data_IF_638462368885
#
_entry.id   IF_638462368885
#
_cell.length_a   1.000
_cell.length_b   1.000
_cell.length_c   1.000
_cell.angle_alpha   90.00
_cell.angle_beta   90.00
_cell.angle_gamma   90.00
#
_symmetry.space_group_name_H-M   'P 1'
#
loop_
_entity.id
_entity.type
_entity.pdbx_description
1 polymer ?
#
# COMPACT_ATOMS: atom_id res chain seq x y z
N UNK A 1 -76.92 31.99 -16.99
CA UNK A 1 -75.86 32.33 -16.35
C UNK A 1 -75.60 31.86 -14.69
N UNK A 2 -74.13 31.84 -15.34
CA UNK A 2 -73.62 30.62 -13.97
C UNK A 2 -72.23 31.28 -14.19
N UNK A 3 -72.00 32.14 -13.16
CA UNK A 3 -70.77 32.56 -12.83
C UNK A 3 -69.46 31.36 -11.85
N UNK A 4 -68.71 30.95 -12.80
CA UNK A 4 -67.93 30.71 -12.03
C UNK A 4 -66.55 31.34 -11.46
N UNK A 5 -66.17 31.42 -10.45
CA UNK A 5 -65.12 31.61 -9.48
C UNK A 5 -63.94 31.12 -9.65
N UNK A 6 -62.84 31.63 -9.70
CA UNK A 6 -61.56 30.72 -10.03
C UNK A 6 -61.01 30.13 -8.49
N UNK A 7 -60.52 28.58 -8.52
CA UNK A 7 -60.41 28.77 -6.55
C UNK A 7 -58.75 28.56 -6.61
N UNK A 8 -59.28 29.30 -4.87
CA UNK A 8 -58.09 29.64 -4.90
C UNK A 8 -56.67 28.58 -4.84
N UNK A 9 -55.44 29.25 -4.89
CA UNK A 9 -54.11 28.07 -4.72
C UNK A 9 -53.70 27.59 -3.38
N UNK A 10 -53.82 26.63 -2.77
CA UNK A 10 -53.60 25.90 -1.66
C UNK A 10 -52.44 26.80 -1.28
N UNK A 11 -51.81 26.58 0.08
CA UNK A 11 -50.96 27.08 0.59
C UNK A 11 -49.36 26.29 0.23
N UNK A 12 -48.62 27.29 -0.17
CA UNK A 12 -47.02 27.05 0.34
C UNK A 12 -46.89 25.49 1.19
N UNK A 13 -46.35 24.56 0.74
CA UNK A 13 -45.57 23.33 1.21
C UNK A 13 -44.11 23.62 1.28
N UNK A 14 -43.69 23.54 2.65
CA UNK A 14 -42.14 23.58 2.59
C UNK A 14 -41.61 23.00 1.78
N UNK A 15 -40.56 23.36 0.96
CA UNK A 15 -39.81 22.57 -0.15
C UNK A 15 -38.92 21.66 1.07
N UNK A 16 -39.04 20.71 1.33
CA UNK A 16 -37.66 19.77 1.92
C UNK A 16 -36.79 20.06 2.03
N UNK A 17 -35.87 20.71 3.13
CA UNK A 17 -34.15 20.73 2.04
C UNK A 17 -33.73 19.06 1.09
N UNK A 18 -33.44 19.60 0.31
CA UNK A 18 -32.60 18.41 -0.14
C UNK A 18 -31.58 18.27 0.43
N UNK A 19 -31.72 16.69 0.63
CA UNK A 19 -30.48 16.43 1.28
C UNK A 19 -28.60 16.98 0.61
N UNK A 20 -28.62 17.89 1.58
CA UNK A 20 -26.96 18.45 0.82
C UNK A 20 -26.29 16.64 0.03
N UNK A 21 -25.99 16.61 -0.76
CA UNK A 21 -25.16 15.79 -0.84
C UNK A 21 -23.38 15.69 -0.26
N UNK A 22 -23.97 14.40 0.62
CA UNK A 22 -23.12 14.03 1.79
C UNK A 22 -21.64 14.25 1.35
N UNK A 23 -21.04 15.56 1.38
CA UNK A 23 -19.33 15.71 0.95
C UNK A 23 -18.93 14.39 1.48
N UNK A 24 -18.13 13.71 0.02
CA UNK A 24 -17.34 12.68 0.11
C UNK A 24 -16.21 13.01 1.06
N UNK A 25 -16.01 12.11 2.55
CA UNK A 25 -15.28 12.16 3.00
C UNK A 25 -13.40 12.29 2.24
N UNK A 26 -12.71 13.85 2.65
CA UNK A 26 -11.94 13.96 2.06
C UNK A 26 -10.79 13.33 2.58
N UNK A 27 -10.15 12.26 2.05
CA UNK A 27 -9.38 11.59 1.97
C UNK A 27 -8.41 12.20 2.41
N UNK A 28 -7.51 12.52 3.56
CA UNK A 28 -6.22 12.59 3.77
C UNK A 28 -4.72 11.66 3.36
N UNK A 29 -4.28 11.99 2.65
CA UNK A 29 -2.75 11.42 1.85
C UNK A 29 -2.30 11.35 3.68
N UNK A 30 -1.34 10.51 3.95
CA UNK A 30 -0.04 10.04 5.03
C UNK A 30 0.35 10.79 4.64
N UNK A 31 1.27 12.27 5.46
CA UNK A 31 2.89 12.38 5.52
C UNK A 31 3.47 11.26 4.79
N UNK A 32 4.35 11.73 4.04
CA UNK A 32 5.71 11.12 3.81
C UNK A 32 6.55 10.32 4.64
N UNK A 33 6.91 11.35 5.81
CA UNK A 33 7.05 10.50 6.96
C UNK A 33 6.76 9.07 8.08
N UNK A 34 5.31 9.49 8.02
CA UNK A 34 3.86 8.57 8.56
C UNK A 34 4.41 7.17 7.70
N UNK A 35 4.55 7.52 6.11
CA UNK A 35 4.76 6.46 4.74
C UNK A 35 5.97 5.21 5.30
N UNK A 36 6.98 5.98 5.23
CA UNK A 36 8.54 5.61 5.33
C UNK A 36 8.61 5.10 7.03
N UNK A 37 8.14 5.28 8.07
CA UNK A 37 7.89 5.01 9.38
C UNK A 37 7.22 3.33 9.20
N UNK A 38 6.02 3.32 8.83
CA UNK A 38 5.52 2.35 8.56
C UNK A 38 6.14 1.54 7.73
N UNK A 39 6.92 1.77 6.77
CA UNK A 39 7.70 1.06 5.35
C UNK A 39 8.55 0.62 6.53
N UNK A 40 9.70 1.13 7.49
CA UNK A 40 10.84 0.80 8.58
C UNK A 40 9.88 -0.54 9.50
N UNK A 41 9.12 -0.36 9.51
CA UNK A 41 7.94 -0.68 10.63
C UNK A 41 7.38 -2.25 9.86
N UNK A 42 7.58 -2.13 9.04
CA UNK A 42 6.79 -3.47 7.89
C UNK A 42 8.04 -4.15 7.75
N UNK A 43 9.16 -3.44 7.62
CA UNK A 43 10.03 -4.56 7.18
C UNK A 43 10.80 -4.98 8.62
N UNK A 44 10.58 -4.37 9.80
CA UNK A 44 11.28 -5.29 10.71
C UNK A 44 10.46 -6.17 11.37
N UNK A 45 8.94 -6.41 10.84
CA UNK A 45 8.01 -7.44 10.88
C UNK A 45 8.24 -8.70 9.90
N UNK A 46 8.85 -8.31 8.91
CA UNK A 46 8.83 -8.80 7.70
C UNK A 46 10.56 -9.67 7.69
N UNK A 47 11.40 -8.88 8.46
CA UNK A 47 12.71 -9.13 8.99
C UNK A 47 12.33 -10.51 9.59
N UNK A 48 11.49 -10.67 10.93
CA UNK A 48 10.92 -11.96 11.64
C UNK A 48 10.65 -13.25 10.90
N UNK A 49 9.91 -12.54 10.25
CA UNK A 49 9.28 -13.77 8.70
C UNK A 49 10.95 -14.24 7.64
N UNK A 50 11.95 -13.78 7.30
CA UNK A 50 12.80 -14.48 7.02
C UNK A 50 13.34 -14.84 7.86
N UNK A 51 13.27 -14.47 8.81
CA UNK A 51 14.46 -15.52 9.64
C UNK A 51 13.78 -16.70 10.44
N UNK A 52 12.84 -17.03 10.57
CA UNK A 52 11.54 -18.41 10.96
C UNK A 52 11.60 -18.81 9.59
N UNK A 53 11.42 -18.24 8.78
CA UNK A 53 11.13 -19.03 7.04
C UNK A 53 12.74 -19.71 6.80
N UNK A 54 13.75 -18.70 6.96
CA UNK A 54 15.05 -19.28 6.81
C UNK A 54 15.82 -20.30 7.40
N UNK A 55 15.66 -20.00 8.92
CA UNK A 55 15.63 -21.26 9.48
C UNK A 55 14.88 -22.60 9.47
N UNK A 56 13.68 -22.56 9.25
CA UNK A 56 12.95 -23.80 8.77
C UNK A 56 13.31 -24.44 7.36
N UNK A 57 13.38 -23.44 6.46
CA UNK A 57 14.42 -23.96 4.67
C UNK A 57 15.35 -24.60 5.32
N UNK A 58 16.30 -23.92 6.07
CA UNK A 58 17.78 -24.54 6.07
C UNK A 58 17.78 -25.88 6.91
N UNK A 59 16.79 -25.68 8.01
CA UNK A 59 16.24 -27.68 8.59
C UNK A 59 15.87 -28.76 7.60
N UNK A 60 14.81 -28.18 7.14
CA UNK A 60 14.27 -29.19 6.15
C UNK A 60 14.98 -29.15 5.20
N UNK A 61 15.86 -28.23 4.53
CA UNK A 61 16.30 -28.58 3.12
C UNK A 61 18.05 -29.07 3.31
N UNK A 62 17.69 -29.07 4.67
CA UNK A 62 19.63 -29.37 5.00
C UNK A 62 20.56 -28.46 4.09
N UNK A 63 20.30 -26.76 3.93
CA UNK A 63 21.53 -26.09 3.53
C UNK A 63 22.61 -26.15 4.55
N UNK A 64 24.05 -26.47 4.14
CA UNK A 64 24.62 -26.33 5.01
C UNK A 64 25.90 -24.90 4.99
N UNK A 65 25.71 -24.36 3.73
CA UNK A 65 26.35 -23.11 2.92
C UNK A 65 25.29 -22.12 2.28
N UNK A 66 25.67 -20.89 2.55
CA UNK A 66 24.67 -19.85 1.70
C UNK A 66 25.08 -19.56 0.06
N UNK A 67 26.26 -20.70 -0.10
CA UNK A 67 26.31 -20.51 -1.06
C UNK A 67 26.13 -21.66 -1.90
N UNK A 68 25.03 -22.34 -1.76
CA UNK A 68 24.00 -23.58 -1.65
C UNK A 68 23.17 -23.51 -3.58
N UNK A 69 23.25 -24.34 -4.25
CA UNK A 69 22.53 -23.89 -5.16
C UNK A 69 21.23 -23.76 -5.25
N UNK A 70 20.75 -24.09 -4.02
CA UNK A 70 19.35 -23.73 -3.32
C UNK A 70 18.88 -22.63 -2.98
N UNK A 71 19.45 -21.72 -2.97
CA UNK A 71 19.84 -20.16 -2.71
C UNK A 71 18.82 -19.59 -3.50
N UNK A 72 18.41 -19.95 -4.75
CA UNK A 72 17.48 -18.98 -5.22
C UNK A 72 16.17 -19.78 -5.43
N UNK A 73 15.94 -20.90 -5.45
CA UNK A 73 14.39 -21.61 -4.65
C UNK A 73 14.24 -20.91 -3.42
N UNK A 74 14.68 -20.83 -2.34
CA UNK A 74 14.86 -20.25 -1.10
C UNK A 74 14.42 -18.20 -1.35
N UNK A 75 15.01 -18.05 -2.60
CA UNK A 75 14.51 -16.49 -3.06
C UNK A 75 13.13 -16.89 -3.34
N UNK A 76 12.80 -17.52 -4.57
CA UNK A 76 11.37 -17.77 -4.57
C UNK A 76 10.31 -18.08 -3.67
N UNK A 77 10.60 -18.80 -2.68
CA UNK A 77 9.95 -18.87 -1.75
C UNK A 77 9.82 -17.90 -0.93
N UNK A 78 10.78 -17.34 -0.59
CA UNK A 78 10.23 -15.80 0.28
C UNK A 78 9.34 -14.95 -0.85
N UNK A 79 9.76 -14.80 -1.99
CA UNK A 79 8.97 -14.19 -2.50
C UNK A 79 7.51 -14.71 -2.66
N UNK A 80 7.54 -15.68 -2.92
CA UNK A 80 5.58 -16.14 -2.69
C UNK A 80 5.05 -15.80 -1.11
N UNK A 81 5.74 -15.96 -0.35
CA UNK A 81 5.62 -16.26 1.19
C UNK A 81 5.48 -14.60 1.44
N UNK A 82 6.20 -13.45 0.47
CA UNK A 82 5.95 -12.31 1.01
C UNK A 82 4.71 -12.02 0.12
N UNK A 83 4.59 -12.24 -1.06
CA UNK A 83 3.36 -12.32 -1.86
C UNK A 83 2.00 -12.95 -1.39
N UNK A 84 1.81 -13.45 -0.94
CA UNK A 84 0.42 -14.34 -0.13
C UNK A 84 0.27 -13.10 1.50
N UNK A 85 1.57 -13.17 2.06
CA UNK A 85 1.04 -11.54 3.15
C UNK A 85 0.25 -10.34 2.72
N UNK A 86 1.49 -9.73 1.68
CA UNK A 86 1.08 -8.76 1.38
C UNK A 86 -0.57 -8.75 0.76
N UNK A 87 -0.74 -9.44 -0.56
CA UNK A 87 -1.62 -9.40 -1.18
C UNK A 87 -3.05 -9.88 0.10
N UNK A 88 -3.02 -10.54 0.89
CA UNK A 88 -4.13 -11.07 1.80
C UNK A 88 -4.53 -9.75 2.69
N UNK A 89 -3.07 -9.17 3.19
CA UNK A 89 -3.10 -7.92 3.97
C UNK A 89 -3.95 -6.82 3.41
N UNK A 90 -3.43 -6.42 2.17
CA UNK A 90 -3.99 -5.36 0.87
C UNK A 90 -5.48 -5.65 0.62
N UNK A 91 -6.12 -6.94 0.59
CA UNK A 91 -7.10 -6.99 0.23
C UNK A 91 -8.18 -6.68 1.68
N UNK A 92 -7.32 -6.91 2.82
CA UNK A 92 -8.05 -6.47 4.03
C UNK A 92 -8.30 -4.88 3.93
N UNK A 93 -7.48 -4.18 3.52
CA UNK A 93 -7.18 -2.66 3.18
C UNK A 93 -5.78 -2.03 4.30
N UNK A 94 -5.55 -2.99 5.18
CA UNK A 94 -4.60 -2.75 5.95
C UNK A 94 -3.49 -4.05 6.04
N UNK A 95 -2.09 -3.73 6.11
CA UNK A 95 -1.06 -4.71 6.85
C UNK A 95 -1.13 -4.01 8.20
N UNK A 96 -0.45 -5.31 9.42
CA UNK A 96 0.11 -4.89 10.56
C UNK A 96 0.35 -3.72 10.85
N UNK A 97 1.92 -3.11 10.02
CA UNK A 97 1.86 -1.66 10.38
C UNK A 97 1.36 -0.95 9.92
N UNK A 98 0.42 -0.67 8.91
CA UNK A 98 -0.49 0.02 8.35
C UNK A 98 -1.46 0.30 9.75
N UNK A 99 -2.15 -0.41 10.26
CA UNK A 99 -2.98 -0.68 11.53
C UNK A 99 -2.17 0.22 12.77
N UNK A 100 -0.70 0.07 12.72
CA UNK A 100 -0.24 0.99 14.16
C UNK A 100 -0.16 2.43 13.13
N UNK A 101 0.26 2.62 11.94
CA UNK A 101 0.35 4.26 11.66
C UNK A 101 -0.78 4.74 11.25
N UNK A 102 -2.14 3.98 11.01
CA UNK A 102 -3.07 4.62 11.02
C UNK A 102 -3.70 5.10 9.31
N UNK A 103 -2.89 3.95 8.52
CA UNK A 103 -2.75 4.01 7.43
C UNK A 103 -3.86 2.78 6.99
N UNK A 104 -4.40 3.13 5.19
CA UNK A 104 -5.03 2.10 4.98
C UNK A 104 -5.17 2.12 3.58
N UNK A 105 -4.95 1.04 2.56
CA UNK A 105 -4.95 0.89 1.22
C UNK A 105 -6.46 1.12 0.64
N UNK A 106 -6.99 1.83 -0.71
CA UNK A 106 -8.01 1.66 -1.26
C UNK A 106 -7.77 2.06 -2.56
N UNK A 107 -8.76 2.08 -3.46
CA UNK A 107 -8.97 1.65 -4.77
C UNK A 107 -9.10 3.33 -5.15
N UNK A 108 -8.68 3.39 -6.28
CA UNK A 108 -9.39 5.32 -7.17
C UNK A 108 -10.48 5.92 -6.36
N UNK A 109 -11.51 4.87 -6.06
CA UNK A 109 -13.24 5.20 -5.34
C UNK A 109 -13.32 4.97 -3.92
N UNK A 110 -12.33 4.94 -3.17
CA UNK A 110 -12.13 4.54 -1.90
C UNK A 110 -12.88 2.97 -1.22
N UNK A 111 -12.75 2.75 -2.17
CA UNK A 111 -13.22 0.85 -2.14
C UNK A 111 -11.64 0.26 -1.49
N UNK A 112 -12.47 -1.19 -1.05
CA UNK A 112 -11.33 -2.04 -0.71
C UNK A 112 -11.04 -2.61 -2.08
N UNK A 113 -9.41 -2.78 -2.04
CA UNK A 113 -9.14 -3.40 -3.03
C UNK A 113 -8.91 -4.73 -3.49
N UNK A 114 -9.34 -5.39 -4.72
CA UNK A 114 -9.33 -6.22 -5.06
C UNK A 114 -7.83 -7.27 -5.20
N UNK A 115 -8.33 -8.58 -5.02
CA UNK A 115 -6.47 -9.29 -5.35
C UNK A 115 -5.80 -9.48 -6.29
N UNK A 116 -6.73 -9.21 -7.70
CA UNK A 116 -5.68 -8.75 -8.78
C UNK A 116 -5.16 -7.37 -8.85
N UNK A 117 -5.55 -6.51 -8.37
CA UNK A 117 -5.44 -5.17 -7.95
C UNK A 117 -4.25 -5.45 -7.05
N UNK A 118 -4.46 -6.25 -5.48
CA UNK A 118 -3.15 -6.51 -5.01
C UNK A 118 -2.31 -6.91 -5.25
N UNK A 119 -2.26 -7.87 -5.88
CA UNK A 119 -1.52 -8.95 -6.63
C UNK A 119 -0.39 -8.11 -7.69
N UNK A 120 -1.16 -7.24 -8.63
CA UNK A 120 -0.25 -6.53 -9.30
C UNK A 120 0.15 -4.86 -8.79
N UNK A 121 -0.08 -4.76 -7.57
CA UNK A 121 0.63 -3.79 -6.47
C UNK A 121 2.06 -4.60 -6.02
N UNK A 122 1.82 -5.76 -5.81
CA UNK A 122 3.08 -6.74 -5.07
C UNK A 122 3.96 -6.54 -6.41
N UNK A 123 3.64 -7.03 -7.13
CA UNK A 123 4.55 -7.25 -8.30
C UNK A 123 5.23 -5.97 -8.69
N UNK A 124 4.25 -5.00 -8.93
CA UNK A 124 4.80 -3.69 -9.77
C UNK A 124 6.20 -3.02 -8.26
N UNK A 125 5.80 -3.43 -7.07
CA UNK A 125 6.78 -2.89 -5.75
C UNK A 125 7.80 -3.33 -6.39
N UNK A 126 8.15 -4.74 -6.81
CA UNK A 126 9.29 -5.37 -7.63
C UNK A 126 9.88 -4.60 -8.03
N UNK A 127 9.70 -3.95 -9.34
CA UNK A 127 10.37 -3.07 -10.32
C UNK A 127 11.42 -1.97 -9.67
N UNK A 128 10.83 -1.51 -8.81
CA UNK A 128 11.46 -0.65 -8.01
C UNK A 128 12.62 -0.86 -7.64
N UNK A 129 13.17 -2.13 -7.09
CA UNK A 129 13.77 -2.73 -6.63
C UNK A 129 15.26 -3.45 -7.57
N UNK A 130 14.30 -3.39 -8.73
CA UNK A 130 15.25 -4.11 -10.21
C UNK A 130 16.64 -3.13 -10.38
N UNK A 131 16.57 -2.02 -10.80
CA UNK A 131 17.91 -1.06 -10.64
C UNK A 131 18.79 -1.62 -9.73
N UNK A 132 18.77 -1.12 -8.58
CA UNK A 132 19.62 -1.69 -7.29
C UNK A 132 20.45 -2.68 -7.32
N UNK A 133 19.09 -3.81 -7.20
CA UNK A 133 19.73 -5.04 -7.61
C UNK A 133 20.53 -5.47 -9.05
N UNK A 134 20.37 -4.94 -9.56
CA UNK A 134 20.77 -4.75 -11.42
C UNK A 134 22.41 -4.45 -11.40
N UNK A 135 22.45 -3.20 -10.69
CA UNK A 135 23.83 -2.58 -10.38
C UNK A 135 24.52 -3.52 -9.29
N UNK A 136 24.32 -4.09 -8.36
CA UNK A 136 25.25 -4.54 -7.23
C UNK A 136 25.67 -6.31 -8.21
N UNK A 137 25.32 -6.92 -8.83
CA UNK A 137 25.83 -7.90 -9.43
C UNK A 137 27.15 -7.46 -10.25
N UNK A 138 26.84 -7.15 -11.44
CA UNK A 138 28.05 -6.65 -12.40
C UNK A 138 29.53 -5.86 -11.39
N UNK A 139 29.11 -5.08 -10.46
CA UNK A 139 30.31 -3.88 -9.91
C UNK A 139 30.89 -4.70 -8.89
N UNK A 140 30.25 -5.91 -8.65
CA UNK A 140 30.33 -6.65 -6.94
C UNK A 140 30.60 -6.10 -6.24
N UNK A 141 29.76 -5.09 -5.64
CA UNK A 141 29.79 -4.48 -4.50
C UNK A 141 29.71 -4.90 -3.24
N UNK A 142 30.95 -4.44 -2.83
CA UNK A 142 30.55 -5.19 -0.82
C UNK A 142 29.24 -4.61 -0.42
N UNK A 143 29.42 -5.27 0.87
CA UNK A 143 28.09 -5.36 1.52
C UNK A 143 27.76 -3.74 2.20
N UNK A 144 28.52 -2.74 2.51
CA UNK A 144 28.25 -1.87 2.94
C UNK A 144 28.22 -0.85 1.55
N UNK A 145 28.48 -0.84 0.25
CA UNK A 145 28.43 -0.40 -0.50
C UNK A 145 26.99 -0.36 -1.42
N UNK A 146 26.56 -1.85 -1.62
CA UNK A 146 25.54 -2.05 -1.41
C UNK A 146 24.32 -1.83 -0.84
N UNK A 147 24.36 -1.21 0.91
CA UNK A 147 23.73 -1.18 1.28
C UNK A 147 23.14 0.62 1.21
N UNK A 148 24.55 1.21 1.16
CA UNK A 148 24.65 2.95 0.55
C UNK A 148 24.20 3.22 -0.43
N UNK A 149 23.67 2.04 -1.79
CA UNK A 149 23.23 2.05 -2.68
C UNK A 149 21.75 1.70 -2.83
N UNK A 150 21.26 0.75 -2.26
CA UNK A 150 19.80 0.74 -1.55
C UNK A 150 19.18 1.75 -1.05
N UNK A 151 19.83 2.39 0.18
CA UNK A 151 19.41 3.12 0.88
C UNK A 151 19.34 4.26 0.12
N UNK A 152 20.49 4.81 -0.24
CA UNK A 152 20.36 6.04 -1.20
C UNK A 152 18.98 5.42 -2.87
N UNK A 153 19.00 4.94 -2.85
CA UNK A 153 17.90 4.16 -3.91
C UNK A 153 16.63 4.73 -3.69
N UNK A 154 16.39 4.41 -2.55
CA UNK A 154 14.70 3.97 -1.25
C UNK A 154 14.62 5.74 -1.29
N UNK A 155 16.05 6.61 -0.79
CA UNK A 155 16.16 8.18 -0.54
C UNK A 155 15.66 8.65 -2.00
N UNK A 156 16.06 8.90 -3.04
CA UNK A 156 15.51 8.88 -4.01
C UNK A 156 13.91 8.49 -4.68
N UNK A 157 13.51 7.32 -4.05
CA UNK A 157 12.08 7.25 -4.38
C UNK A 157 11.28 7.74 -4.11
N UNK A 158 11.76 7.85 -2.45
CA UNK A 158 10.78 8.70 -1.54
C UNK A 158 10.68 10.08 -1.86
N UNK A 159 11.33 10.66 -2.34
CA UNK A 159 11.89 12.18 -3.09
C UNK A 159 10.86 12.70 -4.23
N UNK A 160 10.89 11.16 -5.25
CA UNK A 160 9.99 11.00 -6.11
C UNK A 160 8.85 11.48 -6.11
N UNK A 161 8.12 10.62 -4.91
CA UNK A 161 7.03 10.14 -4.43
C UNK A 161 6.29 11.90 -4.13
N UNK A 162 7.49 12.68 -3.88
CA UNK A 162 6.80 14.40 -4.00
C UNK A 162 6.39 14.74 -4.76
N UNK A 163 6.76 14.76 -5.99
CA UNK A 163 6.52 15.08 -7.26
C UNK A 163 5.44 14.39 -8.13
N UNK A 164 4.63 13.71 -7.37
CA UNK A 164 3.25 12.83 -7.91
C UNK A 164 2.38 13.75 -7.70
N UNK A 165 1.87 14.34 -8.70
CA UNK A 165 0.15 15.02 -8.66
C UNK A 165 -0.67 14.43 -7.14
N UNK A 166 -0.83 13.45 -6.76
CA UNK A 166 -1.43 13.04 -6.01
C UNK A 166 -0.54 12.46 -4.74
N UNK A 167 0.86 12.97 -4.55
CA UNK A 167 1.49 12.56 -3.70
C UNK A 167 1.75 10.87 -3.34
N UNK A 168 1.22 10.06 -4.31
CA UNK A 168 1.07 9.00 -3.90
C UNK A 168 2.60 8.45 -4.26
N UNK A 169 3.01 6.82 -3.51
CA UNK A 169 4.16 6.06 -4.94
C UNK A 169 3.93 5.85 -6.03
N UNK A 170 4.80 6.15 -7.10
CA UNK A 170 3.92 5.70 -8.45
C UNK A 170 3.60 4.24 -9.12
N UNK A 171 3.98 3.11 -8.10
CA UNK A 171 3.86 1.89 -8.26
C UNK A 171 2.16 1.69 -7.59
N UNK A 172 2.14 2.81 -6.12
CA UNK A 172 0.85 2.71 -6.13
C UNK A 172 -0.39 3.46 -7.07
N UNK A 173 -0.23 3.95 -7.71
CA UNK A 173 -0.97 5.44 -9.15
C UNK A 173 -1.03 4.04 -10.14
N UNK A 174 -0.01 3.30 -10.64
CA UNK A 174 -0.08 2.29 -11.56
C UNK A 174 -0.76 1.25 -11.31
N UNK A 175 -1.05 0.42 -10.26
CA UNK A 175 -1.91 -0.04 -9.89
C UNK A 175 -2.75 0.27 -9.12
N UNK A 176 -3.45 1.50 -9.61
CA UNK A 176 -5.25 1.88 -9.39
C UNK A 176 -5.25 1.92 -8.04
N UNK A 177 -4.13 2.01 -7.17
CA UNK A 177 -4.73 1.97 -5.52
C UNK A 177 -3.69 3.60 -4.68
N UNK A 178 -4.48 3.98 -3.91
CA UNK A 178 -4.19 5.10 -3.22
C UNK A 178 -4.09 4.82 -1.30
N UNK A 179 -2.85 5.21 -0.63
CA UNK A 179 -2.84 5.59 0.35
C UNK A 179 -3.98 6.06 1.18
N UNK A 180 -4.39 5.82 2.10
CA UNK A 180 -5.16 7.27 3.05
C UNK A 180 -4.97 7.15 4.41
N UNK A 181 -4.93 8.11 5.18
CA UNK A 181 -5.34 7.84 6.80
C UNK A 181 -6.52 7.33 6.97
N UNK A 182 -6.38 6.56 7.83
CA UNK A 182 -7.78 5.91 8.64
C UNK A 182 -7.93 6.67 9.46
N UNK A 183 -9.17 7.66 10.31
CA UNK A 183 -9.36 7.98 11.23
C UNK A 183 -9.62 7.33 12.41
N UNK A 184 -8.63 7.17 13.44
CA UNK A 184 -9.20 6.34 14.37
C UNK A 184 -10.78 6.51 14.58
N UNK A 185 -11.14 5.10 14.79
CA UNK A 185 -12.51 5.10 15.05
C UNK A 185 -12.46 5.67 17.14
N UNK A 186 -13.29 6.60 16.94
CA UNK A 186 -13.49 7.37 18.47
C UNK A 186 -14.31 6.14 18.96
N UNK A 187 -13.51 5.71 19.95
CA UNK A 187 -14.25 4.90 21.08
C UNK A 187 -15.53 5.86 21.43
N UNK A 188 -16.96 5.24 21.02
CA UNK A 188 -17.98 5.96 21.48
C UNK A 188 -17.80 5.20 22.95
#
# INVERSE_FOLDING_TARGET
MVSSSPEASGPDQPVSPIPSAASAPVSIVPGLWRRMACWLYEGMLLFAVVFVSGWLFSTLGQMRDAMDSRRHLFQAFLFVVFGVYFVWFWTKGQTLAMKTWNIRIVDVHGQPISQRRALARYLLSWVWFLPPLAAIAPFKLSGGESTVLIFGWVAVWALLARFHPERQFWHDAWAGTRLITSKPMSRQ
#
